data_IF_539627963980
#
_entry.id   IF_539627963980
#
_cell.length_a   1.000
_cell.length_b   1.000
_cell.length_c   1.000
_cell.angle_alpha   90.00
_cell.angle_beta   90.00
_cell.angle_gamma   90.00
#
_symmetry.space_group_name_H-M   'P 1'
#
loop_
_entity.id
_entity.type
_entity.pdbx_description
1 polymer ?
#
# COMPACT_ATOMS: atom_id res chain seq x y z
N UNK A 1 2.20 36.61 -7.49
CA UNK A 1 2.82 35.11 -7.45
C UNK A 1 3.03 34.76 -6.47
N UNK A 2 2.15 33.55 -5.27
CA UNK A 2 2.20 32.86 -4.32
C UNK A 2 1.61 31.71 -4.09
N UNK A 3 1.48 31.05 -4.66
CA UNK A 3 1.27 29.46 -4.81
C UNK A 3 2.23 28.55 -4.97
N UNK A 4 3.23 28.28 -3.93
CA UNK A 4 4.43 27.58 -4.25
C UNK A 4 4.99 26.67 -3.12
N UNK A 5 4.09 26.85 -1.90
CA UNK A 5 4.69 26.38 -0.41
C UNK A 5 3.35 24.89 0.12
N UNK A 6 2.22 24.98 -0.61
CA UNK A 6 1.23 24.18 -0.07
C UNK A 6 0.61 22.60 -0.51
N UNK A 7 1.72 22.29 -1.98
CA UNK A 7 1.19 21.44 -2.66
C UNK A 7 2.32 19.99 -2.40
N UNK A 8 3.63 20.55 -2.09
CA UNK A 8 4.55 19.60 -1.18
C UNK A 8 4.54 19.28 0.30
N UNK A 9 3.25 17.95 0.53
CA UNK A 9 3.07 17.55 1.37
C UNK A 9 4.41 17.35 2.85
N UNK A 10 5.30 16.50 2.11
CA UNK A 10 6.42 16.18 2.31
C UNK A 10 7.28 17.20 3.09
N UNK A 11 7.70 18.07 2.77
CA UNK A 11 7.89 20.02 2.80
C UNK A 11 6.94 20.33 3.98
N UNK A 12 5.82 19.87 4.27
CA UNK A 12 5.18 21.29 4.99
C UNK A 12 5.29 19.95 6.38
N UNK A 13 5.48 18.03 6.28
CA UNK A 13 5.64 17.42 7.27
C UNK A 13 6.86 17.38 7.84
N UNK A 14 8.06 17.42 7.29
CA UNK A 14 9.75 18.12 7.46
C UNK A 14 9.45 19.12 8.48
N UNK A 15 8.92 20.19 8.03
CA UNK A 15 8.64 21.28 8.86
C UNK A 15 8.20 21.41 10.54
N UNK A 16 7.29 20.39 10.80
CA UNK A 16 6.42 20.15 11.91
C UNK A 16 7.11 19.25 12.79
N UNK A 17 6.91 19.28 13.88
CA UNK A 17 7.44 18.14 15.34
C UNK A 17 6.53 16.94 15.26
N UNK A 18 7.13 15.98 15.17
CA UNK A 18 6.25 14.59 15.55
C UNK A 18 4.91 14.32 16.02
N UNK A 19 4.13 15.23 16.82
CA UNK A 19 2.84 15.47 17.11
C UNK A 19 2.31 15.99 16.42
N UNK A 20 2.37 17.34 15.78
CA UNK A 20 1.81 18.10 14.55
C UNK A 20 1.67 17.39 13.29
N UNK A 21 2.80 16.33 13.05
CA UNK A 21 2.98 15.19 11.57
C UNK A 21 1.78 14.77 11.98
N UNK A 22 1.45 13.80 12.94
CA UNK A 22 0.78 12.71 13.24
C UNK A 22 -0.65 13.53 12.95
N UNK A 23 -1.14 14.41 13.97
CA UNK A 23 -1.94 15.33 13.61
C UNK A 23 -2.52 15.59 12.19
N UNK A 24 -1.37 16.18 11.25
CA UNK A 24 -1.61 16.70 9.97
C UNK A 24 -2.06 15.41 9.00
N UNK A 25 -1.63 14.18 9.31
CA UNK A 25 -2.00 12.88 8.72
C UNK A 25 -3.33 12.56 9.11
N UNK A 26 -3.42 12.30 10.29
CA UNK A 26 -4.67 12.07 10.79
C UNK A 26 -5.68 13.27 9.88
N UNK A 27 -5.56 14.25 9.99
CA UNK A 27 -6.48 15.47 9.60
C UNK A 27 -6.87 14.89 8.55
N UNK A 28 -5.81 15.11 7.43
CA UNK A 28 -6.08 14.67 6.02
C UNK A 28 -6.44 13.09 5.78
N UNK A 29 -6.56 12.00 6.66
CA UNK A 29 -7.04 10.58 6.59
C UNK A 29 -8.67 11.04 6.89
N UNK A 30 -8.92 11.62 8.07
CA UNK A 30 -10.50 12.22 7.83
C UNK A 30 -11.43 13.01 6.52
N UNK A 31 -10.34 13.46 5.60
CA UNK A 31 -11.20 13.68 4.42
C UNK A 31 -11.06 12.83 3.45
N UNK A 32 -12.04 12.85 2.79
CA UNK A 32 -12.48 11.78 1.07
C UNK A 32 -12.10 12.62 0.03
N UNK A 33 -11.46 13.60 -0.43
CA UNK A 33 -11.35 14.94 -0.96
C UNK A 33 -10.27 13.80 -2.23
N UNK A 34 -10.35 14.19 -3.38
CA UNK A 34 -9.34 13.75 -4.55
C UNK A 34 -7.69 14.04 -3.64
N UNK A 35 -7.61 15.30 -3.40
CA UNK A 35 -6.49 16.32 -2.86
C UNK A 35 -5.61 15.62 -1.52
N UNK A 36 -6.90 15.16 -0.28
CA UNK A 36 -6.15 14.37 0.67
C UNK A 36 -5.84 13.21 0.16
N UNK A 37 -6.50 12.34 -0.60
CA UNK A 37 -6.08 11.16 -1.09
C UNK A 37 -4.80 10.59 -1.45
N UNK A 38 -4.53 11.98 -2.66
CA UNK A 38 -3.02 11.73 -3.20
C UNK A 38 -2.31 12.35 -2.38
N UNK A 39 -2.40 13.05 -1.37
CA UNK A 39 -1.15 13.73 -0.41
C UNK A 39 -0.65 12.07 0.37
N UNK A 40 -1.81 11.85 0.78
CA UNK A 40 -1.62 10.43 1.46
C UNK A 40 -1.04 9.53 1.34
N UNK A 41 -1.51 8.98 -0.09
CA UNK A 41 -0.90 8.19 -0.99
C UNK A 41 0.75 8.49 -1.45
N UNK A 42 0.92 10.09 -1.67
CA UNK A 42 2.48 10.22 -1.60
C UNK A 42 3.55 9.92 -0.81
N UNK A 43 2.50 10.32 0.73
CA UNK A 43 3.59 9.70 1.42
C UNK A 43 3.55 8.32 2.08
N UNK A 44 3.29 7.35 1.22
CA UNK A 44 3.60 6.31 1.10
C UNK A 44 5.10 5.79 0.84
N UNK A 45 5.79 7.03 0.33
CA UNK A 45 7.09 7.08 -0.36
C UNK A 45 7.83 8.47 1.49
N UNK A 46 7.56 8.59 1.85
CA UNK A 46 8.06 9.30 2.89
C UNK A 46 9.49 8.89 3.59
N UNK A 47 10.37 9.52 3.72
CA UNK A 47 11.86 8.84 4.13
C UNK A 47 11.52 8.12 5.70
N UNK A 48 10.45 8.43 6.28
CA UNK A 48 10.24 8.93 7.48
C UNK A 48 9.22 6.99 7.84
N UNK A 49 9.85 5.88 8.50
CA UNK A 49 9.24 4.64 8.48
C UNK A 49 7.96 4.99 9.15
N UNK A 50 7.56 5.92 10.57
CA UNK A 50 6.61 5.46 11.26
C UNK A 50 5.33 7.04 10.43
N UNK A 51 5.84 7.50 9.25
CA UNK A 51 4.67 7.95 8.69
C UNK A 51 3.89 7.41 7.67
N UNK A 52 5.04 6.56 6.65
CA UNK A 52 4.70 4.96 6.37
C UNK A 52 3.43 4.84 6.90
N UNK A 53 3.79 4.07 8.13
CA UNK A 53 3.38 3.43 8.55
C UNK A 53 1.98 3.80 9.30
N UNK A 54 1.88 4.65 9.62
CA UNK A 54 0.40 5.72 10.18
C UNK A 54 -0.65 5.64 8.83
N UNK A 55 0.47 5.90 7.97
CA UNK A 55 -0.32 6.03 6.59
C UNK A 55 -1.36 5.40 5.97
N UNK A 56 -0.34 3.98 6.43
CA UNK A 56 -0.90 2.82 5.55
C UNK A 56 -2.07 2.36 6.28
N UNK A 57 -2.03 2.70 7.63
CA UNK A 57 -3.28 2.79 8.43
C UNK A 57 -4.65 3.06 8.24
N UNK A 58 -4.10 4.55 8.14
CA UNK A 58 -5.44 5.32 7.32
C UNK A 58 -5.59 5.16 5.72
N UNK A 59 -5.15 4.61 4.89
CA UNK A 59 -5.20 4.10 3.89
C UNK A 59 -6.05 2.71 3.70
N UNK A 60 -5.49 2.05 4.43
CA UNK A 60 -6.55 0.90 4.55
C UNK A 60 -7.74 0.96 4.43
N UNK A 61 -8.37 1.71 5.44
CA UNK A 61 -10.13 2.10 5.45
C UNK A 61 -10.51 2.94 4.93
N UNK A 62 -9.52 3.25 3.55
CA UNK A 62 -10.21 3.68 2.46
C UNK A 62 -10.96 2.58 1.59
N UNK A 63 -10.34 1.35 1.56
CA UNK A 63 -10.95 0.18 1.02
C UNK A 63 -10.28 0.34 -0.70
N UNK A 64 -10.91 0.09 -1.10
CA UNK A 64 -10.76 -0.71 -2.97
C UNK A 64 -10.67 0.72 -3.46
N UNK A 65 -11.01 2.22 -3.52
CA UNK A 65 -11.27 3.69 -4.42
C UNK A 65 -9.63 3.81 -4.42
N UNK A 66 -8.71 3.20 -3.65
CA UNK A 66 -7.48 3.68 -4.16
C UNK A 66 -6.42 2.70 -4.63
N UNK A 67 -6.72 1.31 -4.77
CA UNK A 67 -6.31 0.41 -5.50
C UNK A 67 -5.81 0.51 -6.67
N UNK A 68 -5.49 1.09 -7.94
CA UNK A 68 -5.09 1.07 -8.87
C UNK A 68 -3.67 2.43 -8.40
N UNK A 69 -4.07 3.09 -7.73
CA UNK A 69 -2.96 3.88 -7.23
C UNK A 69 -1.85 3.24 -6.04
N UNK A 70 -1.81 2.16 -5.51
CA UNK A 70 -1.18 1.72 -5.12
C UNK A 70 -0.69 0.26 -5.75
N UNK A 71 -1.10 -0.22 -6.35
CA UNK A 71 -0.67 -0.76 -7.53
C UNK A 71 0.24 -0.31 -8.05
N UNK A 72 0.11 0.91 -8.90
CA UNK A 72 1.49 1.86 -9.67
C UNK A 72 2.23 2.24 -8.71
N UNK A 73 2.40 2.16 -7.15
CA UNK A 73 3.48 2.73 -6.78
C UNK A 73 3.86 1.44 -6.37
N UNK A 74 3.18 0.04 -6.33
CA UNK A 74 4.04 -1.27 -6.00
C UNK A 74 5.10 -1.12 -7.54
N UNK A 75 4.78 -1.26 -8.68
CA UNK A 75 5.10 -1.12 -9.59
C UNK A 75 6.41 -0.66 -10.16
N UNK A 76 6.04 1.07 -9.78
CA UNK A 76 6.98 1.54 -10.34
C UNK A 76 7.74 2.12 -9.27
N UNK A 77 7.55 2.28 -7.66
CA UNK A 77 8.16 2.82 -6.70
C UNK A 77 10.03 2.09 -6.46
N UNK A 78 10.18 2.81 -5.78
CA UNK A 78 11.68 2.52 -5.10
C UNK A 78 10.92 1.47 -3.74
N UNK A 79 11.65 0.61 -3.55
CA UNK A 79 11.78 -0.36 -2.40
C UNK A 79 11.04 -0.05 -1.33
N UNK A 80 11.02 0.68 -0.52
CA UNK A 80 10.27 1.51 0.82
C UNK A 80 9.14 1.34 0.12
N UNK A 81 8.72 2.25 -0.83
CA UNK A 81 7.44 2.71 -1.54
C UNK A 81 6.58 1.49 -2.06
N UNK A 82 7.33 0.40 -2.18
CA UNK A 82 7.11 -0.78 -2.59
C UNK A 82 6.20 -1.53 -1.51
N UNK A 83 7.48 -1.41 -0.52
CA UNK A 83 6.99 -2.45 0.43
C UNK A 83 5.42 -1.80 1.27
N UNK A 84 5.50 -0.15 1.60
CA UNK A 84 4.41 0.10 2.02
C UNK A 84 3.03 0.12 1.12
N UNK A 85 3.44 0.07 -0.15
CA UNK A 85 1.92 -0.20 -1.26
C UNK A 85 1.46 -1.55 -1.10
N UNK A 86 2.21 -2.63 -0.76
CA UNK A 86 1.82 -3.90 -0.87
C UNK A 86 1.85 -4.28 0.42
N UNK A 87 2.22 -3.91 1.67
CA UNK A 87 1.34 -3.66 3.06
C UNK A 87 0.03 -3.29 2.92
N UNK A 88 -0.04 -1.90 2.32
CA UNK A 88 -1.79 -1.05 2.33
C UNK A 88 -2.47 -1.88 1.29
N UNK A 89 -2.31 -2.69 0.21
CA UNK A 89 -3.08 -3.69 -0.52
C UNK A 89 -3.27 -5.15 0.58
N UNK A 90 -2.45 -5.52 0.80
CA UNK A 90 -2.75 -6.60 2.23
C UNK A 90 -3.82 -6.33 3.18
N UNK A 91 -3.00 -5.00 3.49
CA UNK A 91 -4.74 -4.08 5.24
C UNK A 91 -5.66 -4.33 4.67
N UNK A 92 -6.11 -3.99 3.31
CA UNK A 92 -6.95 -3.06 2.61
C UNK A 92 -7.46 -4.95 2.59
N UNK A 93 -6.73 -5.61 1.92
CA UNK A 93 -7.06 -7.01 1.78
C UNK A 93 -8.56 -7.76 0.54
N UNK A 94 -8.54 -7.07 -0.57
CA UNK A 94 -8.60 -7.10 -1.80
C UNK A 94 -8.43 -8.24 -2.55
N UNK A 95 -9.34 -8.97 -2.94
CA UNK A 95 -8.87 -10.46 -3.70
C UNK A 95 -8.06 -9.59 -5.20
N UNK A 96 -8.53 -8.41 -5.46
CA UNK A 96 -8.14 -7.60 -6.80
C UNK A 96 -6.38 -7.31 -7.18
N UNK A 97 -6.09 -7.21 -5.60
CA UNK A 97 -4.62 -7.06 -5.49
C UNK A 97 -4.02 -8.38 -5.42
N UNK A 98 -4.34 -9.53 -5.70
CA UNK A 98 -3.37 -10.90 -5.65
C UNK A 98 -2.61 -11.17 -6.89
N UNK A 99 -2.97 -10.57 -8.36
CA UNK A 99 -2.08 -10.52 -9.66
C UNK A 99 -1.27 -9.79 -9.34
N UNK A 100 -1.40 -8.86 -8.99
CA UNK A 100 -0.11 -7.49 -8.84
C UNK A 100 0.70 -8.05 -7.85
N UNK A 101 0.04 -8.25 -7.03
CA UNK A 101 1.43 -8.72 -5.58
C UNK A 101 2.20 -9.86 -5.99
N UNK A 102 1.28 -11.05 -6.98
CA UNK A 102 2.20 -12.15 -6.97
C UNK A 102 3.05 -12.02 -8.07
N UNK A 103 3.70 -11.03 -8.94
CA UNK A 103 4.87 -10.20 -9.74
C UNK A 103 6.01 -9.98 -8.82
N UNK A 104 5.81 -9.63 -7.39
CA UNK A 104 7.05 -8.99 -6.97
C UNK A 104 7.21 -10.18 -5.60
N UNK A 105 6.45 -11.05 -5.26
CA UNK A 105 7.01 -12.61 -4.16
C UNK A 105 8.41 -12.67 -4.60
N UNK A 106 9.72 -12.48 -6.21
CA UNK A 106 10.74 -12.70 -6.39
C UNK A 106 11.31 -11.36 -6.13
N UNK A 107 11.01 -10.28 -5.86
CA UNK A 107 10.96 -8.74 -6.18
C UNK A 107 12.73 -8.81 -5.18
N UNK A 108 13.81 -7.92 -6.21
CA UNK A 108 15.35 -7.80 -5.30
C UNK A 108 15.33 -7.90 -3.86
N UNK A 109 14.52 -6.75 -3.33
CA UNK A 109 14.52 -6.47 -2.12
C UNK A 109 14.06 -7.40 -1.15
N UNK A 110 14.19 -7.71 -0.25
CA UNK A 110 14.14 -8.76 1.34
C UNK A 110 12.59 -8.36 1.83
N UNK A 111 12.37 -6.45 1.69
CA UNK A 111 11.51 -6.15 2.79
C UNK A 111 10.56 -6.03 1.87
N UNK A 112 10.63 -5.64 0.77
CA UNK A 112 9.41 -6.02 -0.59
C UNK A 112 9.08 -7.39 -0.62
N UNK A 113 9.31 -8.04 -0.77
CA UNK A 113 9.39 -9.88 -0.89
C UNK A 113 8.79 -10.10 0.48
N UNK A 114 9.02 -9.47 1.59
CA UNK A 114 8.24 -10.07 3.04
C UNK A 114 6.85 -9.33 3.08
N UNK A 115 6.88 -7.88 2.55
CA UNK A 115 5.45 -7.21 2.83
C UNK A 115 4.57 -7.52 1.99
N UNK A 116 4.93 -8.26 0.50
CA UNK A 116 4.24 -9.17 -0.46
C UNK A 116 3.89 -10.27 0.21
N UNK A 117 4.63 -11.02 0.50
CA UNK A 117 4.45 -12.73 0.96
C UNK A 117 2.82 -12.43 2.27
N UNK A 118 3.55 -11.20 3.27
CA UNK A 118 2.37 -11.13 4.43
C UNK A 118 1.20 -10.53 3.58
N UNK A 119 0.77 -9.80 2.76
CA UNK A 119 -0.28 -9.49 2.30
C UNK A 119 -0.74 -10.18 1.47
N UNK A 120 -0.31 -11.10 0.80
CA UNK A 120 -0.71 -12.02 0.40
C UNK A 120 -1.42 -12.96 1.12
N UNK A 121 -0.72 -13.50 2.24
CA UNK A 121 -1.16 -14.53 3.18
C UNK A 121 -2.59 -13.55 3.63
N UNK A 122 -2.52 -12.46 4.00
CA UNK A 122 -3.83 -11.76 4.88
C UNK A 122 -4.93 -11.77 3.58
N UNK A 123 -4.54 -11.67 2.19
CA UNK A 123 -5.83 -11.78 1.43
C UNK A 123 -6.48 -13.03 1.47
N UNK A 124 -5.31 -14.12 0.87
CA UNK A 124 -6.16 -15.54 0.91
C UNK A 124 -6.78 -16.20 2.15
N UNK A 125 -6.46 -15.69 3.41
CA UNK A 125 -7.18 -15.64 4.79
C UNK A 125 -8.22 -15.18 4.98
N UNK A 126 -8.67 -14.63 3.94
CA UNK A 126 -10.06 -14.13 3.63
C UNK A 126 -10.75 -14.59 3.18
N UNK A 127 -10.66 -15.48 1.87
CA UNK A 127 -11.83 -15.62 0.86
C UNK A 127 -11.34 -16.74 0.50
N UNK A 128 -12.21 -18.01 0.04
CA UNK A 128 -12.42 -19.22 -0.69
C UNK A 128 -10.98 -19.23 -1.52
N UNK A 129 -11.01 -20.85 -1.70
CA UNK A 129 -10.20 -21.18 -2.44
C UNK A 129 -10.41 -21.14 -3.58
N UNK A 130 -11.90 -21.32 -3.97
CA UNK A 130 -12.53 -20.79 -5.25
C UNK A 130 -12.73 -19.88 -5.92
N UNK A 131 -12.91 -19.23 -4.64
CA UNK A 131 -12.69 -17.51 -5.14
C UNK A 131 -11.52 -16.59 -5.58
N UNK A 132 -10.70 -17.17 -4.69
CA UNK A 132 -9.51 -17.03 -5.29
C UNK A 132 -9.09 -17.21 -6.49
N UNK A 133 -8.86 -18.75 -7.05
CA UNK A 133 -8.89 -19.37 -8.23
C UNK A 133 -9.44 -18.58 -9.63
N UNK A 134 -10.88 -18.16 -9.41
CA UNK A 134 -11.40 -17.29 -10.51
C UNK A 134 -11.02 -16.24 -10.47
N UNK A 135 -10.10 -15.54 -9.93
CA UNK A 135 -9.55 -14.26 -9.91
C UNK A 135 -8.02 -14.07 -10.69
N UNK A 136 -7.32 -15.63 -10.91
CA UNK A 136 -5.86 -15.98 -11.28
C UNK A 136 -5.91 -16.30 -12.56
N UNK A 137 -5.56 -16.16 -12.86
CA UNK A 137 -5.20 -17.41 -14.88
C UNK A 137 -4.35 -18.92 -13.71
N UNK A 138 -3.96 -19.46 -14.52
CA UNK A 138 -3.88 -21.04 -13.89
C UNK A 138 -2.32 -20.69 -13.34
N UNK A 139 -1.18 -20.33 -14.61
CA UNK A 139 0.02 -19.78 -13.75
C UNK A 139 -0.23 -18.79 -12.65
N UNK A 140 -0.44 -17.44 -12.27
CA UNK A 140 -0.73 -17.14 -10.99
C UNK A 140 -1.65 -17.58 -9.76
N UNK A 141 -2.32 -18.76 -10.34
CA UNK A 141 -2.79 -19.52 -8.83
C UNK A 141 -1.83 -20.76 -8.83
N UNK A 142 -0.93 -21.18 -9.85
CA UNK A 142 -0.12 -22.27 -9.44
C UNK A 142 1.28 -21.71 -8.84
N UNK A 143 1.67 -20.14 -8.87
CA UNK A 143 2.65 -19.42 -8.42
C UNK A 143 1.91 -18.90 -6.69
N UNK A 144 0.86 -18.62 -6.68
CA UNK A 144 0.37 -18.53 -5.22
C UNK A 144 0.68 -20.14 -4.54
N UNK A 145 0.46 -21.06 -4.98
CA UNK A 145 0.02 -22.32 -3.86
C UNK A 145 1.65 -22.65 -3.59
N UNK A 146 2.59 -22.48 -4.34
CA UNK A 146 4.47 -22.32 -4.30
C UNK A 146 4.60 -21.38 -3.20
N UNK A 147 3.68 -20.22 -2.58
CA UNK A 147 4.14 -19.72 -1.16
C UNK A 147 3.52 -20.44 0.20
N UNK A 148 5.20 -21.27 0.92
CA UNK A 148 4.66 -21.58 1.94
C UNK A 148 3.77 -20.52 2.92
N UNK A 149 2.91 -21.69 3.73
CA UNK A 149 2.00 -20.97 4.35
C UNK A 149 0.48 -20.44 3.52
N UNK A 150 0.57 -20.95 2.51
CA UNK A 150 -0.57 -20.96 1.99
C UNK A 150 -1.55 -21.68 1.18
N UNK A 151 -2.28 -22.00 1.53
CA UNK A 151 -3.52 -23.46 1.29
C UNK A 151 -2.35 -24.80 1.84
#
# INVERSE_FOLDING_TARGET
MKEKKTDDIEAIIRSKNLKEKMKLIEDLGKEDSPKALQQLISLLSSSSWSIRDKVTEILATKGEKILDKLINLLEEGIWFTKASAAKTLGNIGSIQSLPHLLKFIDDNNSVVRENVYEAIKKIVSKYQKEDIESKLTKEEFERLKKINGIF
#
